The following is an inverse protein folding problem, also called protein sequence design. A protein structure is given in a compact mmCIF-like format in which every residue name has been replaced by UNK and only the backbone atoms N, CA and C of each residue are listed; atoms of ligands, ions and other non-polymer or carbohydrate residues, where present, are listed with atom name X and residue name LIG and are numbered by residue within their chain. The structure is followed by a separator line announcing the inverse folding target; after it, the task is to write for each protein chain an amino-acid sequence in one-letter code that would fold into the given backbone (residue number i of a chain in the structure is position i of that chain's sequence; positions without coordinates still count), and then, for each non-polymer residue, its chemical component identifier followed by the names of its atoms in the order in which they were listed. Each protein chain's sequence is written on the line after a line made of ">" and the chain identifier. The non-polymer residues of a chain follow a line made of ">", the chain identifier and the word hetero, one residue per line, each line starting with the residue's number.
data_IF_510556892882
#
_entry.id   IF_510556892882
#
_cell.length_a   1.000
_cell.length_b   1.000
_cell.length_c   1.000
_cell.angle_alpha   90.00
_cell.angle_beta   90.00
_cell.angle_gamma   90.00
#
_symmetry.space_group_name_H-M   'P 1'
#
loop_
_entity.id
_entity.type
_entity.pdbx_description
1 polymer ?
#
# COMPACT_ATOMS: atom_id res chain seq x y z
N UNK A 1 -6.91 -97.12 -27.33
CA UNK A 1 -6.69 -95.84 -28.35
C UNK A 1 -7.72 -94.82 -28.20
N UNK A 2 -7.67 -93.53 -28.31
CA UNK A 2 -7.88 -92.65 -27.76
C UNK A 2 -9.37 -92.91 -29.06
N UNK A 3 -10.56 -93.27 -29.03
CA UNK A 3 -11.30 -93.31 -29.64
C UNK A 3 -12.00 -91.61 -29.66
N UNK A 4 -11.79 -91.22 -30.76
CA UNK A 4 -12.87 -89.82 -30.75
C UNK A 4 -13.93 -89.90 -31.32
N UNK A 5 -14.72 -90.47 -30.04
CA UNK A 5 -16.15 -90.14 -30.67
C UNK A 5 -16.76 -88.65 -30.21
N UNK A 6 -17.68 -88.58 -31.02
CA UNK A 6 -18.49 -87.17 -30.82
C UNK A 6 -19.26 -86.69 -29.42
N UNK A 7 -18.88 -87.52 -28.61
CA UNK A 7 -18.84 -86.85 -26.89
C UNK A 7 -17.70 -86.00 -26.75
N UNK A 8 -16.58 -86.06 -27.54
CA UNK A 8 -15.10 -85.36 -27.36
C UNK A 8 -15.55 -83.89 -27.71
N UNK A 9 -15.78 -83.73 -28.69
CA UNK A 9 -16.48 -82.74 -29.75
C UNK A 9 -17.49 -81.85 -28.70
N UNK A 10 -18.69 -82.58 -28.27
CA UNK A 10 -19.75 -82.35 -27.36
C UNK A 10 -18.72 -81.48 -26.37
N UNK A 11 -17.70 -82.07 -25.39
CA UNK A 11 -17.54 -81.89 -24.29
C UNK A 11 -16.23 -80.64 -24.67
N UNK A 12 -15.22 -80.66 -25.59
CA UNK A 12 -15.07 -79.49 -26.24
C UNK A 12 -15.96 -77.94 -26.38
N UNK A 13 -16.82 -78.30 -27.31
CA UNK A 13 -18.36 -77.38 -27.44
C UNK A 13 -18.53 -76.80 -25.96
N UNK A 14 -18.56 -77.83 -24.62
CA UNK A 14 -19.03 -77.40 -23.65
C UNK A 14 -18.38 -76.35 -22.59
N UNK A 15 -16.81 -76.99 -22.94
CA UNK A 15 -15.47 -76.33 -21.88
C UNK A 15 -15.64 -74.95 -22.78
N UNK A 16 -15.95 -74.36 -23.98
CA UNK A 16 -16.25 -73.49 -25.09
C UNK A 16 -16.88 -72.41 -24.63
N UNK A 17 -18.06 -73.08 -24.29
CA UNK A 17 -19.06 -72.00 -24.02
C UNK A 17 -19.11 -71.49 -22.02
N UNK A 18 -18.36 -72.45 -21.25
CA UNK A 18 -17.85 -72.38 -19.69
C UNK A 18 -16.61 -71.23 -20.34
N UNK A 19 -15.87 -71.69 -20.88
CA UNK A 19 -15.12 -70.29 -21.33
C UNK A 19 -15.85 -69.26 -21.56
N UNK A 20 -16.63 -68.62 -22.45
CA UNK A 20 -17.25 -67.86 -22.66
C UNK A 20 -17.90 -66.93 -21.16
N UNK A 21 -18.76 -67.96 -20.88
CA UNK A 21 -19.64 -67.74 -19.40
C UNK A 21 -18.23 -67.11 -18.83
N UNK A 22 -17.59 -67.82 -18.56
CA UNK A 22 -16.29 -67.22 -17.48
C UNK A 22 -15.75 -65.94 -17.44
N UNK A 23 -15.04 -65.80 -18.86
CA UNK A 23 -14.96 -64.52 -19.44
C UNK A 23 -15.89 -63.07 -19.63
N UNK A 24 -17.24 -63.27 -19.43
CA UNK A 24 -18.25 -62.52 -19.59
C UNK A 24 -18.36 -62.03 -17.94
N UNK A 25 -18.48 -63.09 -17.04
CA UNK A 25 -19.01 -63.18 -15.45
C UNK A 25 -18.02 -62.25 -14.44
N UNK A 26 -16.69 -63.39 -14.88
CA UNK A 26 -15.31 -63.16 -14.01
C UNK A 26 -14.45 -62.21 -14.20
N UNK A 27 -13.62 -62.88 -15.43
CA UNK A 27 -12.25 -61.74 -16.18
C UNK A 27 -12.87 -60.63 -16.26
N UNK A 28 -13.76 -60.27 -16.87
CA UNK A 28 -14.68 -58.53 -17.51
C UNK A 28 -14.35 -57.39 -16.32
N UNK A 29 -15.01 -58.55 -14.80
CA UNK A 29 -15.71 -58.10 -14.15
C UNK A 29 -14.51 -57.24 -12.74
N UNK A 30 -13.70 -58.68 -13.00
CA UNK A 30 -12.68 -58.45 -11.96
C UNK A 30 -11.72 -57.56 -12.70
N UNK A 31 -11.25 -57.60 -14.43
CA UNK A 31 -10.40 -56.06 -14.62
C UNK A 31 -11.11 -54.92 -14.38
N UNK A 32 -11.92 -54.80 -14.73
CA UNK A 32 -12.76 -53.41 -14.60
C UNK A 32 -12.20 -53.13 -12.66
N UNK A 33 -12.83 -53.87 -12.23
CA UNK A 33 -12.24 -53.75 -10.56
C UNK A 33 -11.60 -53.42 -10.43
N UNK A 34 -9.91 -53.75 -10.75
CA UNK A 34 -8.65 -54.01 -10.99
C UNK A 34 -8.16 -52.13 -11.49
N UNK A 35 -8.60 -52.19 -12.81
CA UNK A 35 -8.55 -50.71 -13.47
C UNK A 35 -8.81 -49.46 -12.83
N UNK A 36 -10.60 -49.34 -12.19
CA UNK A 36 -11.28 -48.88 -11.35
C UNK A 36 -10.55 -48.28 -10.02
N UNK A 37 -9.88 -49.57 -8.95
CA UNK A 37 -8.91 -49.30 -8.24
C UNK A 37 -7.59 -48.33 -8.56
N UNK A 38 -7.10 -48.75 -9.37
CA UNK A 38 -5.58 -47.93 -10.34
C UNK A 38 -6.22 -46.65 -10.39
N UNK A 39 -6.54 -46.64 -11.35
CA UNK A 39 -7.75 -45.38 -11.51
C UNK A 39 -7.61 -44.29 -10.50
N UNK A 40 -8.71 -44.80 -9.35
CA UNK A 40 -9.19 -44.02 -8.32
C UNK A 40 -7.49 -43.78 -7.15
N UNK A 41 -6.66 -44.70 -7.35
CA UNK A 41 -5.18 -44.21 -6.48
C UNK A 41 -4.37 -43.59 -7.15
N UNK A 42 -4.38 -43.40 -8.56
CA UNK A 42 -3.51 -42.83 -9.46
C UNK A 42 -4.28 -41.14 -9.27
N UNK A 43 -5.38 -40.93 -9.38
CA UNK A 43 -6.34 -39.71 -9.48
C UNK A 43 -6.31 -39.42 -8.73
N UNK A 44 -6.20 -40.11 -7.14
CA UNK A 44 -6.55 -39.19 -6.07
C UNK A 44 -4.75 -38.76 -5.14
N UNK A 45 -3.77 -39.54 -6.14
CA UNK A 45 -2.17 -39.20 -6.18
C UNK A 45 -2.41 -37.70 -6.59
N UNK A 46 -2.66 -37.57 -8.09
CA UNK A 46 -2.57 -36.24 -8.95
C UNK A 46 -3.39 -35.53 -8.01
N UNK A 47 -4.68 -35.69 -7.79
CA UNK A 47 -5.18 -34.24 -7.03
C UNK A 47 -4.69 -33.73 -5.83
N UNK A 48 -3.94 -35.24 -4.73
CA UNK A 48 -3.23 -34.46 -3.94
C UNK A 48 -1.68 -33.57 -4.38
N UNK A 49 -1.25 -34.08 -5.45
CA UNK A 49 -0.04 -33.30 -6.17
C UNK A 49 -0.87 -31.72 -6.82
N UNK A 50 -1.81 -31.66 -7.42
CA UNK A 50 -2.22 -30.67 -7.52
C UNK A 50 -2.86 -29.98 -6.56
N UNK A 51 -3.03 -29.90 -5.08
CA UNK A 51 -3.89 -29.04 -4.33
C UNK A 51 -2.21 -28.68 -3.86
N UNK A 52 -1.45 -29.54 -3.56
CA UNK A 52 -0.08 -29.00 -2.56
C UNK A 52 0.94 -28.01 -3.67
N UNK A 53 0.17 -28.32 -5.07
CA UNK A 53 1.01 -27.30 -5.93
C UNK A 53 0.42 -25.91 -5.80
N UNK A 54 -1.09 -25.83 -5.95
CA UNK A 54 -2.23 -24.81 -5.72
C UNK A 54 -1.66 -23.57 -4.46
N UNK A 55 -2.01 -24.58 -3.18
CA UNK A 55 -1.99 -24.20 -2.12
C UNK A 55 -0.07 -23.20 -2.34
N UNK A 56 0.75 -24.02 -1.96
CA UNK A 56 2.43 -23.90 -2.72
C UNK A 56 2.25 -21.96 -3.27
N UNK A 57 1.40 -22.14 -4.72
CA UNK A 57 1.34 -21.19 -5.27
C UNK A 57 0.41 -20.02 -4.70
N UNK A 58 -0.46 -20.09 -4.01
CA UNK A 58 -0.99 -19.46 -3.28
C UNK A 58 -0.55 -18.57 -2.20
N UNK A 59 0.66 -19.27 -0.87
CA UNK A 59 1.29 -19.02 0.01
C UNK A 59 2.12 -17.82 -0.92
N UNK A 60 2.95 -18.43 -2.34
CA UNK A 60 4.26 -17.51 -2.74
C UNK A 60 3.14 -16.27 -3.13
N UNK A 61 1.52 -16.29 -3.63
CA UNK A 61 1.33 -14.88 -3.84
C UNK A 61 1.14 -14.38 -2.89
N UNK A 62 0.25 -14.80 -1.63
CA UNK A 62 -0.11 -13.83 -0.76
C UNK A 62 1.32 -13.51 0.33
N UNK A 63 2.34 -14.50 -0.18
CA UNK A 63 3.47 -13.36 0.56
C UNK A 63 4.38 -12.78 -0.23
N UNK A 64 4.08 -12.14 -1.52
CA UNK A 64 4.41 -11.53 -2.68
C UNK A 64 3.62 -9.58 -2.78
N UNK A 65 2.05 -10.25 -2.25
CA UNK A 65 1.32 -9.12 -2.12
C UNK A 65 1.58 -8.48 -0.63
N UNK A 66 1.62 -9.00 0.48
CA UNK A 66 2.07 -8.63 1.21
C UNK A 66 3.45 -7.83 1.39
N UNK A 67 4.47 -8.53 0.85
CA UNK A 67 6.13 -7.38 0.22
C UNK A 67 5.23 -6.70 -0.23
N UNK A 68 4.72 -6.19 -1.11
CA UNK A 68 4.35 -5.08 -1.98
C UNK A 68 3.71 -4.29 -0.92
N UNK A 69 2.65 -4.65 -0.33
CA UNK A 69 1.41 -3.88 0.29
C UNK A 69 2.81 -3.01 1.39
N UNK A 70 3.55 -4.04 1.87
CA UNK A 70 4.46 -2.96 2.98
C UNK A 70 5.08 -2.27 2.59
N UNK A 71 5.64 -1.96 1.26
CA UNK A 71 6.65 -1.40 0.15
C UNK A 71 5.83 -0.15 0.35
N UNK A 72 4.77 -0.78 -0.52
CA UNK A 72 4.00 0.79 -0.71
C UNK A 72 3.38 1.92 0.26
N UNK A 73 3.17 1.04 1.42
CA UNK A 73 2.72 1.32 2.53
C UNK A 73 4.28 2.27 3.04
N UNK A 74 5.36 1.89 3.58
CA UNK A 74 6.78 2.98 3.87
C UNK A 74 6.34 3.52 2.88
N UNK A 75 6.79 3.55 1.11
CA UNK A 75 6.87 4.46 0.40
C UNK A 75 5.51 5.39 0.73
N UNK A 76 4.66 5.60 0.13
CA UNK A 76 3.15 6.31 1.05
C UNK A 76 3.62 7.29 2.04
N UNK A 77 3.76 6.71 3.38
CA UNK A 77 4.16 6.97 4.86
C UNK A 77 5.56 8.36 4.54
N UNK A 78 6.62 7.84 3.72
CA UNK A 78 7.31 8.52 3.47
C UNK A 78 7.38 9.33 2.72
N UNK A 79 6.49 9.58 1.46
CA UNK A 79 6.32 10.37 0.90
C UNK A 79 5.56 11.54 1.68
N UNK A 80 4.23 11.07 2.16
CA UNK A 80 3.75 12.42 3.01
C UNK A 80 4.85 12.87 4.82
N UNK A 81 5.01 12.23 4.67
CA UNK A 81 6.19 12.83 5.97
C UNK A 81 6.67 14.25 4.90
N UNK A 82 7.88 13.35 3.95
CA UNK A 82 8.17 14.49 3.23
C UNK A 82 7.69 15.80 2.88
N UNK A 83 6.04 15.66 2.42
CA UNK A 83 5.21 16.61 2.30
C UNK A 83 5.28 17.73 2.84
N UNK A 84 4.81 16.66 4.25
CA UNK A 84 4.29 17.22 5.62
C UNK A 84 5.81 18.35 6.28
N UNK A 85 6.96 17.91 5.83
CA UNK A 85 8.49 18.43 6.44
C UNK A 85 8.47 20.05 5.52
N UNK A 86 8.10 19.88 3.89
CA UNK A 86 8.35 20.91 3.23
C UNK A 86 7.24 21.65 3.70
N UNK A 87 6.38 21.32 3.54
CA UNK A 87 4.76 22.80 3.96
C UNK A 87 5.55 23.04 5.44
N UNK A 88 5.58 22.29 5.84
CA UNK A 88 5.91 22.87 7.84
C UNK A 88 7.46 23.79 7.57
N UNK A 89 8.44 23.66 6.52
CA UNK A 89 9.43 24.78 6.10
C UNK A 89 8.82 26.00 5.80
N UNK A 90 7.99 25.70 4.41
CA UNK A 90 7.40 26.48 3.43
C UNK A 90 6.27 27.61 4.50
N UNK A 91 5.23 27.23 5.56
CA UNK A 91 4.61 27.76 6.41
C UNK A 91 5.39 28.86 7.44
N UNK A 92 6.49 28.26 8.27
CA UNK A 92 7.74 28.88 8.98
C UNK A 92 8.28 30.15 8.69
N UNK A 93 8.99 29.20 6.93
CA UNK A 93 9.50 30.71 6.34
C UNK A 93 8.60 31.86 5.70
N UNK A 94 7.33 31.62 5.79
CA UNK A 94 6.31 32.74 5.10
C UNK A 94 5.95 33.49 6.49
N UNK A 95 5.70 32.72 7.96
CA UNK A 95 5.62 33.58 8.90
C UNK A 95 6.71 33.82 9.57
N UNK A 96 8.08 34.11 9.26
CA UNK A 96 8.85 34.14 9.55
C UNK A 96 9.06 35.54 8.81
N UNK A 97 8.89 35.91 7.55
CA UNK A 97 8.85 36.73 6.41
C UNK A 97 7.85 37.46 6.77
N UNK A 98 6.56 37.19 7.32
CA UNK A 98 5.82 38.12 7.26
C UNK A 98 5.75 38.84 8.78
N UNK A 99 6.90 38.39 9.56
CA UNK A 99 6.85 38.94 11.04
C UNK A 99 8.41 39.80 10.54
N UNK A 100 8.90 39.82 9.93
CA UNK A 100 10.33 40.68 9.47
C UNK A 100 9.91 42.10 8.87
N UNK A 101 8.44 41.84 7.81
CA UNK A 101 8.04 42.92 7.11
C UNK A 101 6.87 43.69 8.13
N UNK A 102 6.35 42.87 8.65
CA UNK A 102 5.26 43.66 10.24
C UNK A 102 7.08 44.48 10.72
N UNK A 103 7.85 44.01 10.84
CA UNK A 103 8.52 44.59 12.04
C UNK A 103 9.47 46.08 11.35
N UNK A 104 9.80 45.56 10.00
CA UNK A 104 9.94 46.68 9.05
C UNK A 104 9.20 48.00 8.79
N UNK A 105 8.04 47.78 8.68
CA UNK A 105 6.87 48.51 8.80
C UNK A 105 6.77 49.66 9.97
N UNK A 106 6.39 48.80 10.83
CA UNK A 106 6.34 49.33 12.23
C UNK A 106 7.51 50.22 12.52
N UNK A 107 9.21 49.96 12.60
CA UNK A 107 10.87 50.84 12.65
C UNK A 107 10.15 51.79 11.76
N UNK A 108 10.05 51.62 10.58
CA UNK A 108 9.40 52.46 9.40
C UNK A 108 8.26 53.88 9.84
N UNK A 109 7.30 53.27 10.64
CA UNK A 109 6.31 54.12 11.01
C UNK A 109 7.16 55.13 12.52
N UNK A 110 7.66 53.98 13.07
CA UNK A 110 8.22 54.76 14.60
C UNK A 110 9.49 55.83 13.94
N UNK A 111 10.10 55.72 12.95
CA UNK A 111 11.12 56.39 12.67
C UNK A 111 9.98 57.93 12.32
N UNK A 112 9.23 57.86 11.33
CA UNK A 112 8.75 58.98 11.04
C UNK A 112 7.72 59.58 11.73
N UNK A 113 7.36 59.03 12.97
CA UNK A 113 6.45 59.88 13.89
C UNK A 113 7.73 60.50 14.94
N UNK A 114 8.70 60.04 15.36
CA UNK A 114 9.85 60.79 15.94
C UNK A 114 10.08 62.08 15.29
N UNK A 115 10.40 61.73 13.87
CA UNK A 115 10.49 62.88 12.95
C UNK A 115 9.77 63.64 13.06
N UNK A 116 8.65 63.76 12.95
CA UNK A 116 7.18 64.57 13.23
C UNK A 116 7.66 65.40 14.75
N UNK A 117 7.72 64.45 15.55
CA UNK A 117 7.34 64.99 17.17
C UNK A 117 8.48 65.90 17.03
N UNK A 118 9.81 65.44 16.66
CA UNK A 118 11.10 66.38 16.75
C UNK A 118 10.98 67.84 15.84
N UNK A 119 10.20 67.86 14.85
CA UNK A 119 9.68 68.99 13.69
C UNK A 119 8.87 70.10 14.86
N UNK A 120 7.48 69.55 15.20
CA UNK A 120 6.61 69.96 15.66
C UNK A 120 7.52 70.61 17.16
N UNK A 121 8.11 70.13 18.16
CA UNK A 121 8.95 70.37 19.45
C UNK A 121 9.96 71.65 18.95
N UNK A 122 10.45 71.40 17.77
CA UNK A 122 11.26 72.73 17.62
C UNK A 122 10.35 74.16 16.77
N UNK A 123 9.66 73.94 16.51
CA UNK A 123 8.45 74.83 16.30
C UNK A 123 7.86 75.81 17.75
N UNK A 124 8.02 74.50 18.48
CA UNK A 124 7.46 75.38 19.82
C UNK A 124 8.16 75.68 20.62
N UNK A 125 9.51 75.43 20.18
CA UNK A 125 10.79 75.71 21.19
C UNK A 125 11.17 77.44 20.95
N UNK A 126 10.89 77.82 19.23
CA UNK A 126 11.24 79.45 19.25
C UNK A 126 9.88 80.17 20.18
N UNK A 127 8.73 79.62 20.33
CA UNK A 127 7.39 80.22 20.86
C UNK A 127 7.99 80.27 22.39
N UNK A 128 8.37 78.90 23.13
CA UNK A 128 9.01 78.87 24.63
C UNK A 128 10.15 80.10 24.97
N UNK A 129 10.76 79.63 23.97
CA UNK A 129 12.35 80.81 23.74
C UNK A 129 11.75 81.97 23.85
N UNK A 130 10.53 82.67 22.87
CA UNK A 130 10.34 83.94 23.24
C UNK A 130 9.41 84.29 24.39
N UNK A 131 9.07 83.48 24.86
CA UNK A 131 8.03 83.71 26.08
C UNK A 131 8.88 83.83 27.15
N UNK A 132 10.27 82.96 27.48
CA UNK A 132 11.22 83.11 28.47
C UNK A 132 11.89 84.57 28.74
N UNK A 133 12.44 84.83 27.19
CA UNK A 133 12.76 86.32 26.91
C UNK A 133 12.03 87.23 27.65
N UNK A 134 10.80 87.28 26.84
CA UNK A 134 9.92 88.28 27.46
C UNK A 134 9.61 88.14 29.25
N UNK A 135 9.79 86.82 29.91
CA UNK A 135 9.43 86.85 31.24
C UNK A 135 11.25 87.84 31.81
N UNK A 136 12.29 87.19 31.20
CA UNK A 136 13.30 87.64 32.07
C UNK A 136 13.94 89.25 31.34
N UNK A 137 13.32 89.68 30.34
CA UNK A 137 13.16 90.95 29.95
C UNK A 137 12.26 92.06 30.02
N UNK A 138 11.44 91.57 31.28
CA UNK A 138 10.41 92.27 32.22
C UNK A 138 9.68 93.21 31.05
N UNK A 139 9.63 92.90 29.64
CA UNK A 139 8.66 93.58 28.65
C UNK A 139 8.88 92.61 27.96
N UNK A 140 7.12 92.63 27.33
CA UNK A 140 6.81 91.85 26.19
C UNK A 140 7.71 91.99 24.72
N UNK A 141 8.00 91.48 23.83
CA UNK A 141 8.94 91.44 22.58
C UNK A 141 8.48 90.42 21.48
#
# INVERSE_FOLDING_TARGET
>A
MIELDGTLVLQFVNFMILLVVLNALLFKPLRAALQARKETIESSKAKVQDIDEQVQSQITRYEAQLQEARQQGVQERSALRKTGQEEEVRILGEANRTAADKLQKITAQIQEEADSARQELRGQTEALAKEIAGKVLGRAV
#
